data_IF_178758220590
#
_entry.id   IF_178758220590
#
_cell.length_a   1.000
_cell.length_b   1.000
_cell.length_c   1.000
_cell.angle_alpha   90.00
_cell.angle_beta   90.00
_cell.angle_gamma   90.00
#
_symmetry.space_group_name_H-M   'P 1'
#
loop_
_entity.id
_entity.type
_entity.pdbx_description
1 polymer ?
#
# COMPACT_ATOMS: atom_id res chain seq x y z
N UNK A 1 10.84 3.34 22.50
CA UNK A 1 10.82 3.81 21.19
C UNK A 1 10.04 2.76 20.63
N UNK A 2 9.20 3.40 20.45
CA UNK A 2 8.25 2.41 19.13
C UNK A 2 8.50 2.34 17.78
N UNK A 3 8.77 0.95 17.70
CA UNK A 3 9.15 0.92 16.05
C UNK A 3 8.30 0.99 15.09
N UNK A 4 8.24 2.13 14.02
CA UNK A 4 7.69 2.30 12.70
C UNK A 4 7.92 1.33 12.02
N UNK A 5 6.98 0.54 11.39
CA UNK A 5 7.50 0.33 10.09
C UNK A 5 6.79 0.24 8.91
N UNK A 6 7.56 0.30 7.78
CA UNK A 6 7.53 0.88 6.77
C UNK A 6 6.70 -0.41 5.65
N UNK A 7 5.97 -0.18 4.51
CA UNK A 7 5.00 -1.14 4.59
C UNK A 7 5.22 -1.22 2.21
N UNK A 8 5.44 -2.20 2.10
CA UNK A 8 5.44 -2.32 0.44
C UNK A 8 4.13 -3.27 -0.08
N UNK A 9 3.43 -2.78 -0.48
CA UNK A 9 2.39 -3.64 -1.49
C UNK A 9 2.43 -3.14 -2.60
N UNK A 10 2.51 -4.78 -3.21
CA UNK A 10 2.78 -4.84 -4.81
C UNK A 10 1.65 -5.37 -4.99
N UNK A 11 1.19 -4.64 -6.05
CA UNK A 11 -0.49 -5.58 -6.73
C UNK A 11 -1.36 -4.49 -6.23
N UNK A 12 -1.70 -4.04 -6.57
CA UNK A 12 -3.32 -2.55 -6.33
C UNK A 12 -4.16 -3.53 -7.36
N UNK A 13 -4.56 -4.47 -7.26
CA UNK A 13 -5.66 -4.94 -7.80
C UNK A 13 -6.89 -5.03 -6.28
N UNK A 14 -8.46 -5.74 -6.47
CA UNK A 14 -8.88 -5.79 -5.81
C UNK A 14 -9.09 -6.17 -4.27
N UNK A 15 -7.32 -6.89 -3.73
CA UNK A 15 -7.25 -6.88 -2.14
C UNK A 15 -5.84 -5.91 -2.05
N UNK A 16 -5.07 -5.82 -3.05
CA UNK A 16 -4.07 -4.87 -2.24
C UNK A 16 -4.10 -3.20 -2.25
N UNK A 17 -5.42 -2.92 -3.09
CA UNK A 17 -5.81 -1.57 -2.84
C UNK A 17 -6.33 -1.14 -1.60
N UNK A 18 -7.72 -1.82 -1.18
CA UNK A 18 -8.03 -1.86 -0.12
C UNK A 18 -6.93 -1.91 0.83
N UNK A 19 -6.33 -3.00 0.71
CA UNK A 19 -5.01 -2.98 1.94
C UNK A 19 -4.22 -2.47 2.36
N UNK A 20 -3.79 -1.55 1.08
CA UNK A 20 -2.86 -0.50 0.89
C UNK A 20 -3.07 0.59 1.79
N UNK A 21 -4.51 1.21 1.48
CA UNK A 21 -5.10 2.37 2.18
C UNK A 21 -5.18 2.24 3.65
N UNK A 22 -5.99 0.94 3.96
CA UNK A 22 -5.92 0.41 5.46
C UNK A 22 -4.83 1.07 6.08
N UNK A 23 -3.90 0.14 5.53
CA UNK A 23 -2.32 -0.27 6.49
C UNK A 23 -1.74 1.20 6.02
N UNK A 24 -1.93 2.13 5.10
CA UNK A 24 -1.72 3.74 5.30
C UNK A 24 -2.37 4.52 6.33
N UNK A 25 -3.56 4.21 6.95
CA UNK A 25 -4.23 5.00 8.34
C UNK A 25 -3.08 4.48 9.34
N UNK A 26 -1.96 3.72 9.26
CA UNK A 26 -1.48 3.31 10.41
C UNK A 26 0.15 3.56 10.76
N UNK A 27 0.58 3.17 8.92
CA UNK A 27 2.07 2.99 8.95
C UNK A 27 2.63 3.79 7.46
N UNK A 28 3.75 4.59 7.48
CA UNK A 28 3.95 4.65 6.22
C UNK A 28 4.12 3.73 4.87
N UNK A 29 2.91 3.37 4.35
CA UNK A 29 2.82 2.38 2.92
C UNK A 29 3.39 3.50 1.40
N UNK A 30 4.04 2.56 0.78
CA UNK A 30 4.28 2.58 -0.51
C UNK A 30 3.36 1.49 -1.11
N UNK A 31 2.55 2.20 -2.11
CA UNK A 31 1.77 1.06 -3.01
C UNK A 31 2.29 0.98 -4.46
N UNK A 32 2.42 0.05 -5.09
CA UNK A 32 3.30 -0.46 -6.88
C UNK A 32 1.93 -1.07 -7.34
N UNK A 33 2.06 -0.79 -8.44
CA UNK A 33 1.65 -2.31 -9.94
C UNK A 33 2.32 -1.78 -11.08
N UNK A 34 2.26 -2.79 -11.88
CA UNK A 34 2.69 -2.89 -12.70
C UNK A 34 1.62 -1.75 -13.91
N UNK A 35 0.29 -2.09 -13.94
CA UNK A 35 -0.48 -1.03 -14.54
C UNK A 35 -0.61 0.28 -13.76
N UNK A 36 -0.42 0.83 -14.63
CA UNK A 36 -0.28 2.32 -14.37
C UNK A 36 -1.76 2.91 -13.99
N UNK A 37 -2.84 2.27 -14.63
CA UNK A 37 -4.09 2.83 -14.66
C UNK A 37 -4.63 2.20 -13.64
N UNK A 38 -3.87 1.43 -12.66
CA UNK A 38 -4.99 1.28 -11.34
C UNK A 38 -4.17 2.31 -9.91
N UNK A 39 -3.31 2.90 -10.51
CA UNK A 39 -2.39 3.88 -9.16
C UNK A 39 -2.52 5.51 -9.73
N UNK A 40 -3.01 5.72 -11.28
CA UNK A 40 -2.92 6.92 -11.55
C UNK A 40 -4.37 7.76 -11.13
#
# INVERSE_FOLDING_TARGET
MMKTYKIAVIGQGYVGLPLSLEFAAHYPVLGFDINAQRVE
#
